data_IF_869045889021
#
_entry.id   IF_869045889021
#
_cell.length_a   1.000
_cell.length_b   1.000
_cell.length_c   1.000
_cell.angle_alpha   90.00
_cell.angle_beta   90.00
_cell.angle_gamma   90.00
#
_symmetry.space_group_name_H-M   'P 1'
#
loop_
_entity.id
_entity.type
_entity.pdbx_description
1 polymer ?
#
# COMPACT_ATOMS: atom_id res chain seq x y z
N UNK A 1 20.82 -20.48 24.19
CA UNK A 1 19.79 -18.88 24.67
C UNK A 1 20.40 -17.81 23.75
N UNK A 2 19.66 -17.27 23.03
CA UNK A 2 19.33 -15.97 22.45
C UNK A 2 18.92 -15.95 21.07
N UNK A 3 17.46 -16.10 20.34
CA UNK A 3 16.77 -14.78 20.12
C UNK A 3 17.21 -14.15 19.38
N UNK A 4 16.56 -14.19 17.46
CA UNK A 4 16.05 -13.49 17.05
C UNK A 4 14.30 -14.12 15.91
N UNK A 5 13.45 -13.33 16.32
CA UNK A 5 12.06 -13.99 15.87
C UNK A 5 12.33 -13.42 14.15
N UNK A 6 11.04 -13.43 13.32
CA UNK A 6 11.42 -12.64 12.05
C UNK A 6 11.48 -11.53 11.97
N UNK A 7 12.69 -10.93 12.19
CA UNK A 7 12.58 -9.57 11.91
C UNK A 7 13.80 -8.92 10.75
N UNK A 8 13.59 -9.53 9.67
CA UNK A 8 14.33 -9.00 8.56
C UNK A 8 13.65 -9.67 7.54
N UNK A 9 12.68 -9.59 6.93
CA UNK A 9 12.39 -9.39 5.84
C UNK A 9 12.28 -7.92 5.43
N UNK A 10 13.59 -7.37 5.55
CA UNK A 10 13.61 -6.10 4.74
C UNK A 10 13.07 -6.25 3.27
N UNK A 11 12.15 -5.69 2.92
CA UNK A 11 10.88 -5.11 1.58
C UNK A 11 12.28 -5.12 0.47
N UNK A 12 12.92 -6.10 0.06
CA UNK A 12 13.71 -5.41 -1.30
C UNK A 12 12.70 -4.24 -2.04
N UNK A 13 13.39 -3.38 -2.20
CA UNK A 13 12.87 -1.84 -2.79
C UNK A 13 12.31 -2.38 -4.12
N UNK A 14 12.29 -3.59 -4.67
CA UNK A 14 11.85 -4.02 -6.08
C UNK A 14 10.32 -4.31 -5.38
N UNK A 15 9.65 -4.88 -4.27
CA UNK A 15 8.24 -4.72 -4.22
C UNK A 15 7.97 -3.72 -3.78
N UNK A 16 8.06 -3.02 -3.31
CA UNK A 16 7.90 -0.90 -3.28
C UNK A 16 7.52 -0.49 -4.46
N UNK A 17 8.41 -1.14 -5.70
CA UNK A 17 8.29 -0.12 -6.66
C UNK A 17 7.33 -1.10 -7.14
N UNK A 18 7.12 -2.15 -7.14
CA UNK A 18 6.18 -2.86 -8.05
C UNK A 18 4.87 -2.67 -7.58
N UNK A 19 4.38 -2.71 -6.58
CA UNK A 19 3.38 -2.34 -5.21
C UNK A 19 2.93 -0.93 -6.29
N UNK A 20 3.68 0.34 -6.01
CA UNK A 20 3.34 1.78 -6.46
C UNK A 20 3.21 1.57 -7.95
N UNK A 21 3.98 1.18 -8.59
CA UNK A 21 3.77 0.71 -10.30
C UNK A 21 1.95 0.41 -9.96
N UNK A 22 1.63 -0.74 -9.71
CA UNK A 22 0.49 -1.02 -9.75
C UNK A 22 -0.32 0.10 -8.92
N UNK A 23 -0.72 0.64 -7.91
CA UNK A 23 -1.35 1.68 -7.45
C UNK A 23 -1.24 2.53 -8.53
N UNK A 24 -0.34 3.07 -8.97
CA UNK A 24 -0.27 4.37 -10.08
C UNK A 24 -1.11 3.98 -11.20
N UNK A 25 -1.00 2.92 -11.50
CA UNK A 25 -2.41 2.11 -13.01
C UNK A 25 -3.33 2.37 -12.66
N UNK A 26 -3.70 1.83 -10.97
CA UNK A 26 -5.25 1.83 -10.43
C UNK A 26 -5.57 3.79 -10.55
N UNK A 27 -4.78 4.43 -10.22
CA UNK A 27 -4.87 5.82 -9.70
C UNK A 27 -5.32 6.36 -11.33
N UNK A 28 -4.38 6.51 -12.07
CA UNK A 28 -4.53 6.61 -13.69
C UNK A 28 -5.85 6.64 -14.37
N UNK A 29 -6.72 5.32 -13.91
CA UNK A 29 -7.80 5.23 -14.41
C UNK A 29 -9.06 6.09 -13.89
N UNK A 30 -8.47 6.92 -12.22
CA UNK A 30 -9.70 7.39 -11.32
C UNK A 30 -9.45 9.04 -12.16
N UNK A 31 -10.80 9.42 -12.64
CA UNK A 31 -11.04 10.70 -12.75
C UNK A 31 -10.09 11.91 -11.75
N UNK A 32 -9.40 12.87 -12.04
CA UNK A 32 -8.86 13.97 -11.93
C UNK A 32 -9.62 14.91 -10.73
N UNK A 33 -9.23 15.05 -10.01
CA UNK A 33 -9.85 16.15 -9.15
C UNK A 33 -10.53 15.85 -7.86
N UNK A 34 -10.74 14.50 -7.37
CA UNK A 34 -11.20 13.93 -6.31
C UNK A 34 -10.35 14.44 -5.12
N UNK A 35 -11.22 14.81 -3.93
CA UNK A 35 -10.12 14.73 -2.92
C UNK A 35 -10.14 13.57 -1.95
N UNK A 36 -10.63 12.63 -2.30
CA UNK A 36 -10.92 11.19 -2.22
C UNK A 36 -10.51 9.91 -2.92
N UNK A 37 -9.82 9.14 -2.67
CA UNK A 37 -9.44 7.66 -3.97
C UNK A 37 -9.31 6.65 -2.80
N UNK A 38 -9.78 5.56 -3.95
CA UNK A 38 -9.83 4.10 -3.44
C UNK A 38 -9.41 3.29 -3.79
N UNK A 39 -7.99 2.96 -4.21
CA UNK A 39 -7.23 1.69 -5.03
C UNK A 39 -7.34 0.88 -4.67
N UNK A 40 -7.57 -0.09 -5.33
CA UNK A 40 -7.66 -1.46 -5.10
C UNK A 40 -6.83 -2.29 -6.03
N UNK A 41 -5.82 -3.43 -5.78
CA UNK A 41 -5.43 -3.96 -6.49
C UNK A 41 -5.18 -5.70 -6.40
N UNK A 42 -4.98 -6.80 -7.18
CA UNK A 42 -5.34 -8.61 -7.38
C UNK A 42 -3.94 -8.71 -6.80
N UNK A 43 -3.03 -8.32 -5.86
CA UNK A 43 -2.02 -9.04 -4.95
C UNK A 43 -2.03 -8.35 -3.67
N UNK A 44 -1.47 -9.36 -2.47
CA UNK A 44 -1.36 -9.35 -1.22
C UNK A 44 -0.46 -8.84 -0.77
N UNK A 45 0.02 -7.43 -0.39
CA UNK A 45 1.54 -7.44 0.35
C UNK A 45 1.41 -7.22 1.90
N UNK A 46 2.85 -7.46 2.19
CA UNK A 46 2.88 -7.53 3.53
C UNK A 46 2.84 -6.07 4.16
N UNK A 47 2.68 -6.33 5.56
CA UNK A 47 2.66 -4.25 6.34
C UNK A 47 3.22 -3.54 5.88
N UNK A 48 4.62 -4.53 6.09
CA UNK A 48 5.85 -3.71 5.69
C UNK A 48 6.20 -2.85 4.74
N UNK A 49 5.75 -3.73 3.66
CA UNK A 49 5.60 -3.05 2.42
C UNK A 49 3.86 -2.03 2.19
N UNK A 50 3.02 -2.29 3.00
CA UNK A 50 1.99 -1.44 2.95
C UNK A 50 2.37 0.26 3.76
N UNK A 51 3.16 -0.01 4.82
CA UNK A 51 3.90 0.83 5.71
C UNK A 51 4.48 1.90 4.55
N UNK A 52 5.29 1.36 3.79
CA UNK A 52 6.54 2.56 3.06
C UNK A 52 5.32 2.48 1.91
N UNK A 53 4.25 1.99 1.57
CA UNK A 53 3.51 2.41 0.20
C UNK A 53 2.82 4.02 0.81
N UNK A 54 2.28 3.38 2.15
CA UNK A 54 1.39 4.74 2.81
C UNK A 54 2.63 6.03 3.01
N UNK A 55 3.85 5.70 3.46
CA UNK A 55 5.05 6.94 3.56
C UNK A 55 5.44 7.62 2.39
N UNK A 56 5.54 6.46 1.21
CA UNK A 56 5.46 7.21 0.13
C UNK A 56 4.56 8.20 -0.76
N UNK A 57 3.36 8.06 -0.35
CA UNK A 57 2.11 8.88 -0.95
C UNK A 57 2.46 9.99 0.03
N UNK A 58 2.37 9.97 1.53
CA UNK A 58 2.43 10.82 2.01
C UNK A 58 3.67 11.71 2.01
N UNK A 59 4.68 11.63 1.85
CA UNK A 59 5.95 12.47 1.45
C UNK A 59 5.65 13.01 0.09
N UNK A 60 4.99 12.31 -1.11
CA UNK A 60 4.50 12.97 -2.42
C UNK A 60 3.04 13.73 -2.27
N UNK A 61 3.13 14.44 -0.70
CA UNK A 61 1.83 15.76 -0.84
C UNK A 61 0.53 15.18 -0.27
N UNK A 62 0.27 13.72 -0.20
CA UNK A 62 -1.17 13.55 -0.01
C UNK A 62 -1.29 13.60 1.52
N UNK A 63 -2.54 14.52 2.33
CA UNK A 63 -2.66 14.20 3.23
C UNK A 63 -3.08 13.19 4.07
N UNK A 64 -3.51 12.07 3.67
CA UNK A 64 -3.62 10.69 4.28
C UNK A 64 -3.48 9.44 3.34
N UNK A 65 -2.66 8.86 3.52
CA UNK A 65 -2.77 7.77 2.93
C UNK A 65 -2.59 6.43 3.88
N UNK A 66 -3.97 5.19 3.88
CA UNK A 66 -4.01 4.08 4.40
C UNK A 66 -3.75 2.80 3.62
N UNK A 67 -2.90 1.69 3.51
CA UNK A 67 -2.92 0.81 2.92
C UNK A 67 -3.51 -0.07 3.97
N UNK A 68 -4.06 -1.51 3.23
CA UNK A 68 -4.56 -2.50 4.31
C UNK A 68 -4.92 -3.46 3.34
N UNK A 69 -4.39 -4.69 3.86
CA UNK A 69 -4.88 -5.93 2.87
C UNK A 69 -6.17 -6.43 3.07
N UNK A 70 -6.95 -7.38 1.88
CA UNK A 70 -7.83 -8.07 2.87
C UNK A 70 -8.00 -8.89 4.18
N UNK A 71 -6.26 -9.70 4.06
CA UNK A 71 -6.13 -10.46 5.36
C UNK A 71 -6.68 -9.73 6.49
N UNK A 72 -6.03 -8.16 6.24
CA UNK A 72 -5.70 -7.63 8.11
C UNK A 72 -7.52 -7.39 8.10
N UNK A 73 -8.68 -7.15 6.99
CA UNK A 73 -9.91 -7.15 7.16
C UNK A 73 -10.45 -8.23 7.74
N UNK A 74 -9.84 -10.01 7.57
CA UNK A 74 -10.19 -10.92 8.13
C UNK A 74 -11.40 -11.47 6.88
N UNK A 75 -10.88 -10.81 5.56
CA UNK A 75 -11.69 -11.45 4.43
C UNK A 75 -10.77 -12.59 3.68
N UNK A 76 -11.36 -12.21 2.40
CA UNK A 76 -10.51 -13.57 1.73
C UNK A 76 -8.81 -12.90 1.29
N UNK A 77 -7.90 -13.76 1.64
CA UNK A 77 -6.70 -12.74 0.85
C UNK A 77 -6.32 -13.13 -0.92
N UNK A 78 -6.02 -11.92 -1.26
CA UNK A 78 -5.49 -11.77 -2.33
C UNK A 78 -5.69 -10.02 -2.93
N UNK A 79 -6.03 -9.08 -2.12
CA UNK A 79 -6.53 -7.71 -2.29
C UNK A 79 -5.64 -6.76 -1.20
N UNK A 80 -5.24 -5.87 -1.73
CA UNK A 80 -4.57 -4.87 -1.18
C UNK A 80 -5.17 -3.63 -1.55
N UNK A 81 -5.88 -2.69 -0.65
CA UNK A 81 -6.74 -1.34 -0.81
C UNK A 81 -5.43 -0.46 -0.53
N UNK A 82 -5.57 0.76 -1.49
CA UNK A 82 -4.90 1.91 -0.66
C UNK A 82 -6.05 3.35 -0.55
N UNK A 83 -5.92 3.99 0.25
CA UNK A 83 -7.03 5.06 0.58
C UNK A 83 -6.37 6.17 0.43
N UNK A 84 -6.52 7.04 -0.58
CA UNK A 84 -5.94 8.46 -0.54
C UNK A 84 -6.84 9.93 -0.11
N UNK A 85 -6.13 11.09 0.72
CA UNK A 85 -6.88 11.89 0.79
C UNK A 85 -6.11 13.15 0.36
N UNK A 86 -6.69 14.40 -0.21
CA UNK A 86 -6.47 15.64 -0.91
C UNK A 86 -6.95 16.47 -0.66
N UNK A 87 -6.59 17.78 0.11
CA UNK A 87 -7.20 18.82 0.42
C UNK A 87 -8.01 19.64 -0.76
#
# INVERSE_FOLDING_TARGET
>A
MKVTGPIDMRSDGSKLDEALAKFEKEFSKEDKGFRFYHLVIDDEYDRATCDLVEKTYLDAGWKSATCKTSSENGERSGLTGLRLYAY
#
